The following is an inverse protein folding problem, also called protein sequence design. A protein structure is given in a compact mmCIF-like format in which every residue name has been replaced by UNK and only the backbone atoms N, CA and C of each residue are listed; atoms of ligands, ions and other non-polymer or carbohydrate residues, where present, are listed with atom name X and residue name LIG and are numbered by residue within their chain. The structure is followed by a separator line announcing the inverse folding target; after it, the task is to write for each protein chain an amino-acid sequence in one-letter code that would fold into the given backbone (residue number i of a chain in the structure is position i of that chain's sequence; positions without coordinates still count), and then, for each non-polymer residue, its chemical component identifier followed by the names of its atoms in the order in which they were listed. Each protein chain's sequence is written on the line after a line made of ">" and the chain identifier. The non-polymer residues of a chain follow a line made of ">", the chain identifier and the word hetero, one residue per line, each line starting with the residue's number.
data_IF_558499635527
#
_entry.id   IF_558499635527
#
_cell.length_a   1.000
_cell.length_b   1.000
_cell.length_c   1.000
_cell.angle_alpha   90.00
_cell.angle_beta   90.00
_cell.angle_gamma   90.00
#
_symmetry.space_group_name_H-M   'P 1'
#
loop_
_entity.id
_entity.type
_entity.pdbx_description
1 polymer ?
#
# COMPACT_ATOMS: atom_id res chain seq x y z
N UNK A 1 -14.82 41.72 -3.54
CA UNK A 1 -14.18 41.32 -1.99
C UNK A 1 -13.95 40.03 -2.58
N UNK A 2 -12.87 39.58 -2.83
CA UNK A 2 -11.63 38.49 -3.06
C UNK A 2 -11.77 37.42 -1.88
N UNK A 3 -12.05 36.55 -1.31
CA UNK A 3 -11.76 35.80 -0.18
C UNK A 3 -10.55 35.09 -0.70
N UNK A 4 -9.54 35.38 -0.51
CA UNK A 4 -8.22 34.67 -0.60
C UNK A 4 -8.07 33.25 0.47
N UNK A 5 -9.01 32.44 -0.18
CA UNK A 5 -8.82 31.20 0.99
C UNK A 5 -6.99 30.93 1.08
N UNK A 6 -6.55 31.11 1.66
CA UNK A 6 -4.92 31.27 2.28
C UNK A 6 -5.10 29.26 2.36
N UNK A 7 -4.51 28.24 1.34
CA UNK A 7 -4.44 27.06 1.75
C UNK A 7 -3.47 26.89 2.61
N UNK A 8 -3.51 26.60 3.72
CA UNK A 8 -2.18 26.11 4.82
C UNK A 8 -1.86 24.32 4.75
N UNK A 9 -1.32 24.24 3.48
CA UNK A 9 -0.42 23.00 3.12
C UNK A 9 0.36 22.94 4.51
N UNK A 10 0.01 22.53 5.33
CA UNK A 10 1.06 21.71 6.27
C UNK A 10 1.47 20.49 5.72
N UNK A 11 2.92 20.55 5.73
CA UNK A 11 3.87 19.82 5.17
C UNK A 11 3.79 18.74 5.93
N UNK A 12 2.88 17.50 4.95
CA UNK A 12 2.73 15.82 5.34
C UNK A 12 4.44 15.30 5.18
N UNK A 13 4.83 15.13 6.58
CA UNK A 13 6.33 14.25 6.46
C UNK A 13 5.54 12.96 5.94
N UNK A 14 5.81 12.31 4.75
CA UNK A 14 5.73 11.32 4.20
C UNK A 14 7.56 10.63 4.20
N UNK A 15 7.72 9.53 4.88
CA UNK A 15 9.12 8.77 4.28
C UNK A 15 8.83 8.01 3.67
N UNK A 16 10.02 7.72 2.42
CA UNK A 16 9.81 6.80 1.69
C UNK A 16 11.03 5.95 1.89
N UNK A 17 11.14 4.52 1.59
CA UNK A 17 12.27 3.83 2.58
C UNK A 17 13.37 3.59 1.06
N UNK A 18 14.20 4.08 0.97
CA UNK A 18 14.83 3.93 0.07
C UNK A 18 15.87 2.40 0.25
N UNK A 19 15.80 1.61 -1.16
CA UNK A 19 16.40 0.70 -0.53
C UNK A 19 17.72 0.22 -0.75
N UNK A 20 18.45 1.18 -1.57
CA UNK A 20 20.27 1.67 -1.51
C UNK A 20 20.61 2.18 -0.15
N UNK A 21 21.94 1.91 0.30
CA UNK A 21 22.72 2.42 1.23
C UNK A 21 23.25 4.31 0.85
N UNK A 22 22.31 4.67 -0.34
CA UNK A 22 22.77 5.74 -0.77
C UNK A 22 21.78 6.82 -0.39
N UNK A 23 21.98 8.16 -0.23
CA UNK A 23 21.14 8.92 0.36
C UNK A 23 20.12 9.56 -1.10
N UNK A 24 18.69 9.73 -0.92
CA UNK A 24 17.72 9.81 -2.11
C UNK A 24 17.37 11.10 -1.61
N UNK A 25 17.74 12.15 -2.47
CA UNK A 25 16.72 13.38 -1.92
C UNK A 25 15.49 13.06 -2.63
N UNK A 26 14.47 13.88 -2.06
CA UNK A 26 12.98 14.05 -2.41
C UNK A 26 12.52 15.35 -2.23
N UNK A 27 12.65 16.56 -3.14
CA UNK A 27 12.15 17.88 -3.23
C UNK A 27 10.55 18.17 -3.15
N UNK A 28 10.28 18.98 -2.35
CA UNK A 28 8.63 19.58 -1.97
C UNK A 28 8.03 19.66 -3.62
N UNK A 29 7.04 18.46 -3.55
CA UNK A 29 6.15 18.50 -4.99
C UNK A 29 6.97 17.54 -5.80
N UNK A 30 7.56 16.75 -5.55
CA UNK A 30 8.06 15.59 -6.20
C UNK A 30 6.85 14.53 -6.21
N UNK A 31 6.76 13.60 -7.52
CA UNK A 31 5.74 12.33 -7.31
C UNK A 31 6.28 11.21 -7.47
N UNK A 32 6.43 11.06 -5.71
CA UNK A 32 7.08 9.98 -5.12
C UNK A 32 6.05 8.73 -4.72
N UNK A 33 5.00 8.72 -4.98
CA UNK A 33 4.24 7.31 -5.23
C UNK A 33 2.47 7.31 -6.15
N UNK A 34 2.10 6.85 -6.42
CA UNK A 34 0.83 7.01 -7.07
C UNK A 34 -0.15 6.09 -6.39
N UNK A 35 -1.50 6.39 -6.06
CA UNK A 35 -2.83 6.42 -5.73
C UNK A 35 -3.42 4.81 -6.40
N UNK A 36 -3.50 4.00 -6.02
CA UNK A 36 -4.95 3.29 -6.66
C UNK A 36 -6.13 2.98 -5.60
N UNK A 37 -7.59 3.13 -6.18
CA UNK A 37 -8.86 2.86 -5.67
C UNK A 37 -8.87 1.64 -6.00
N UNK A 38 -9.17 0.98 -5.34
CA UNK A 38 -9.46 -0.88 -5.46
C UNK A 38 -10.04 -1.14 -4.26
N UNK A 39 -11.71 -2.32 -4.07
CA UNK A 39 -12.03 -2.87 -3.66
C UNK A 39 -11.65 -3.28 -2.58
N UNK A 40 -11.72 -3.20 -1.14
CA UNK A 40 -11.08 -3.73 0.12
C UNK A 40 -12.23 -4.71 0.92
N UNK A 41 -13.05 -5.38 0.60
CA UNK A 41 -14.43 -5.91 1.33
C UNK A 41 -13.74 -6.46 2.63
N UNK A 42 -14.63 -5.70 4.05
CA UNK A 42 -14.16 -6.41 5.10
C UNK A 42 -15.62 -7.80 5.51
N UNK A 43 -14.25 -8.94 5.84
CA UNK A 43 -15.10 -9.99 6.03
C UNK A 43 -14.84 -9.96 7.29
N UNK A 44 -16.29 -10.67 8.38
CA UNK A 44 -16.08 -12.06 9.17
C UNK A 44 -15.28 -12.96 9.41
N UNK A 45 -14.46 -13.06 10.39
CA UNK A 45 -13.76 -14.14 10.51
C UNK A 45 -14.61 -15.50 11.50
N UNK A 46 -14.36 -16.30 10.69
CA UNK A 46 -15.37 -17.53 11.53
C UNK A 46 -14.42 -18.40 11.91
N UNK A 47 -14.28 -19.12 12.96
CA UNK A 47 -13.50 -20.36 13.34
C UNK A 47 -13.93 -21.52 12.73
N UNK A 48 -13.14 -22.74 12.24
CA UNK A 48 -13.08 -23.54 11.50
C UNK A 48 -12.15 -24.42 12.11
N UNK A 49 -12.21 -25.65 12.64
CA UNK A 49 -11.32 -26.62 12.58
C UNK A 49 -10.70 -27.14 11.20
N UNK A 50 -11.40 -27.14 10.24
CA UNK A 50 -10.81 -27.72 9.09
C UNK A 50 -11.76 -27.12 7.92
N UNK A 51 -10.88 -26.64 6.78
CA UNK A 51 -11.53 -26.54 5.84
C UNK A 51 -11.59 -27.39 4.21
N UNK A 52 -12.70 -27.11 3.54
CA UNK A 52 -12.57 -27.69 2.28
C UNK A 52 -11.19 -27.79 1.15
N UNK A 53 -10.95 -29.08 0.82
CA UNK A 53 -10.06 -29.36 0.00
C UNK A 53 -9.84 -28.50 -1.30
N UNK A 54 -9.10 -28.39 -2.06
CA UNK A 54 -8.89 -27.74 -2.79
C UNK A 54 -7.68 -28.22 -3.66
N UNK A 55 -7.10 -28.00 -5.67
CA UNK A 55 -6.15 -28.51 -6.23
C UNK A 55 -5.30 -27.78 -5.81
N UNK A 56 -4.98 -26.72 -5.25
CA UNK A 56 -4.14 -25.95 -4.87
C UNK A 56 -3.66 -26.32 -3.25
N UNK A 57 -4.37 -26.88 -2.54
CA UNK A 57 -4.14 -27.00 -1.26
C UNK A 57 -3.36 -26.18 -0.21
N UNK A 58 -2.19 -26.37 0.29
CA UNK A 58 -1.38 -25.82 0.98
C UNK A 58 -0.21 -24.96 -0.09
N UNK A 59 -0.23 -25.58 -1.24
CA UNK A 59 0.89 -24.66 -1.87
C UNK A 59 1.14 -23.22 -2.02
N UNK A 60 2.28 -22.08 -1.95
CA UNK A 60 2.75 -21.20 -2.16
C UNK A 60 3.56 -21.43 -2.67
N UNK A 61 4.43 -20.12 -2.18
CA UNK A 61 6.25 -19.62 -2.66
C UNK A 61 6.86 -20.85 -3.92
N UNK A 62 6.01 -20.37 -4.85
CA UNK A 62 6.61 -20.82 -6.47
C UNK A 62 6.45 -22.14 -6.67
N UNK A 63 5.91 -23.12 -5.64
CA UNK A 63 5.25 -24.51 -5.66
C UNK A 63 4.61 -24.97 -7.29
N UNK A 64 4.29 -23.82 -8.33
CA UNK A 64 3.81 -23.94 -9.58
C UNK A 64 5.01 -25.05 -10.53
N UNK A 65 6.44 -24.09 -10.06
CA UNK A 65 7.48 -24.34 -11.01
C UNK A 65 8.53 -22.95 -10.75
N UNK A 66 9.26 -22.87 -11.21
CA UNK A 66 9.65 -21.28 -12.15
C UNK A 66 9.82 -21.30 -13.32
#
# INVERSE_FOLDING_TARGET
>A
MSTDFQNPRASARGAVKAEDMLPFEIKAGERIAQAKVQDAPQYRLEWADDLSATARGVGGFGSSGA
#
